data_IF_146970896150
#
_entry.id   IF_146970896150
#
_cell.length_a   1.000
_cell.length_b   1.000
_cell.length_c   1.000
_cell.angle_alpha   90.00
_cell.angle_beta   90.00
_cell.angle_gamma   90.00
#
_symmetry.space_group_name_H-M   'P 1'
#
loop_
_entity.id
_entity.type
_entity.pdbx_description
1 polymer ?
#
# COMPACT_ATOMS: atom_id res chain seq x y z
N UNK A 1 -0.42 -30.96 -9.06
CA UNK A 1 -0.89 -31.13 -7.82
C UNK A 1 -1.53 -30.11 -7.32
N UNK A 2 -2.54 -30.49 -6.64
CA UNK A 2 -3.07 -29.37 -5.78
C UNK A 2 -3.07 -29.75 -4.21
N UNK A 3 -2.87 -28.26 -3.43
CA UNK A 3 -2.43 -28.41 -1.92
C UNK A 3 -3.68 -27.44 -1.03
N UNK A 4 -4.38 -27.93 -0.13
CA UNK A 4 -4.77 -27.41 0.65
C UNK A 4 -4.38 -26.77 1.70
N UNK A 5 -4.29 -25.62 2.40
CA UNK A 5 -3.90 -25.23 3.05
C UNK A 5 -4.93 -24.39 4.83
N UNK A 6 -6.14 -24.92 4.25
CA UNK A 6 -6.91 -24.62 5.55
C UNK A 6 -7.70 -25.87 5.42
N UNK A 7 -7.38 -27.09 5.30
CA UNK A 7 -7.93 -28.57 5.07
C UNK A 7 -8.06 -29.50 6.21
N UNK A 8 -8.46 -30.36 6.82
CA UNK A 8 -8.06 -31.08 8.20
C UNK A 8 -7.21 -31.98 7.58
N UNK A 9 -6.09 -32.04 8.21
CA UNK A 9 -4.68 -33.10 7.85
C UNK A 9 -4.00 -32.74 7.00
N UNK A 10 -4.09 -31.14 6.50
CA UNK A 10 -2.99 -30.27 5.63
C UNK A 10 -2.05 -29.29 6.52
N UNK A 11 -1.00 -28.92 6.32
CA UNK A 11 0.06 -28.11 7.17
C UNK A 11 -0.01 -27.02 6.33
N UNK A 12 -0.78 -25.49 7.35
CA UNK A 12 -1.00 -24.64 6.92
C UNK A 12 0.72 -23.79 7.46
N UNK A 13 1.79 -23.28 6.21
CA UNK A 13 2.64 -22.85 6.71
C UNK A 13 3.07 -21.29 6.46
N UNK A 14 3.85 -20.82 7.19
CA UNK A 14 4.14 -19.77 7.39
C UNK A 14 4.53 -18.88 6.25
N UNK A 15 4.63 -19.37 5.01
CA UNK A 15 4.62 -18.71 3.59
C UNK A 15 2.79 -18.55 3.33
N UNK A 16 2.09 -19.50 3.65
CA UNK A 16 0.94 -19.30 3.13
C UNK A 16 -0.20 -18.30 3.80
N UNK A 17 0.15 -18.46 5.31
CA UNK A 17 -0.02 -17.25 6.41
C UNK A 17 0.22 -15.70 5.52
N UNK A 18 1.68 -15.80 5.28
CA UNK A 18 2.09 -14.17 5.02
C UNK A 18 1.56 -14.54 3.93
N UNK A 19 1.92 -15.17 2.55
CA UNK A 19 0.73 -14.63 1.32
C UNK A 19 -0.26 -14.19 1.59
N UNK A 20 -1.46 -15.02 2.75
CA UNK A 20 -2.79 -14.30 2.69
C UNK A 20 -2.48 -12.89 3.16
N UNK A 21 -2.18 -12.92 4.12
CA UNK A 21 -2.39 -11.46 4.80
C UNK A 21 -1.26 -10.63 4.27
N UNK A 22 -0.15 -10.82 3.39
CA UNK A 22 -0.13 -9.89 2.18
C UNK A 22 -0.74 -9.23 1.35
N UNK A 23 -1.53 -10.36 0.58
CA UNK A 23 -2.84 -10.01 -0.31
C UNK A 23 -3.74 -9.28 0.23
N UNK A 24 -4.44 -9.63 1.52
CA UNK A 24 -5.37 -8.74 2.08
C UNK A 24 -4.64 -7.36 3.22
N UNK A 25 -4.04 -7.01 2.92
CA UNK A 25 -3.52 -5.95 3.09
C UNK A 25 -2.79 -5.18 1.96
N UNK A 26 -3.43 -5.70 0.79
CA UNK A 26 -3.19 -5.08 -0.05
C UNK A 26 -1.48 -5.25 -0.77
N UNK A 27 -0.52 -6.01 -0.14
CA UNK A 27 1.13 -5.52 -0.45
C UNK A 27 1.50 -4.29 0.81
N UNK A 28 0.97 -3.44 1.70
CA UNK A 28 1.10 -2.81 2.41
C UNK A 28 1.56 -3.42 3.47
N UNK A 29 2.76 -2.71 3.86
CA UNK A 29 3.51 -2.87 4.91
C UNK A 29 3.46 -1.80 6.25
N UNK A 30 3.43 -1.86 7.32
CA UNK A 30 2.83 -0.63 7.97
C UNK A 30 3.31 -0.78 9.60
N UNK A 31 3.08 -0.07 10.47
CA UNK A 31 2.97 -0.47 11.70
C UNK A 31 1.24 -0.50 12.56
N UNK A 32 0.80 -1.51 12.96
CA UNK A 32 0.06 -1.74 13.37
C UNK A 32 -0.86 -0.80 15.02
N UNK A 33 0.49 -1.30 16.06
CA UNK A 33 0.46 -0.83 17.26
C UNK A 33 1.61 -0.36 17.74
N UNK A 34 1.82 0.78 18.48
CA UNK A 34 3.35 1.31 19.18
C UNK A 34 4.25 1.62 18.32
N UNK A 35 5.43 0.75 18.11
CA UNK A 35 7.09 1.39 17.37
C UNK A 35 7.30 2.79 17.34
N UNK A 36 7.04 3.24 18.71
CA UNK A 36 7.36 4.75 18.83
C UNK A 36 8.85 4.78 18.31
N UNK A 37 8.90 6.49 17.88
CA UNK A 37 10.37 6.57 17.40
C UNK A 37 11.28 7.57 18.57
N UNK A 38 12.20 7.18 18.87
CA UNK A 38 13.20 8.03 19.25
C UNK A 38 14.49 8.25 19.10
N UNK A 39 15.38 9.51 18.97
CA UNK A 39 16.58 9.28 18.94
C UNK A 39 17.11 10.42 19.81
N UNK A 40 18.84 10.08 20.41
CA UNK A 40 19.65 10.84 20.89
C UNK A 40 20.88 11.51 20.17
N UNK A 41 21.92 12.05 20.43
CA UNK A 41 22.68 12.75 19.33
C UNK A 41 23.64 11.33 18.52
N UNK A 42 23.55 10.00 19.77
CA UNK A 42 24.35 8.95 18.56
C UNK A 42 23.60 7.62 18.83
N UNK A 43 22.55 7.73 19.30
CA UNK A 43 21.75 6.86 19.11
C UNK A 43 20.17 7.01 18.27
N UNK A 44 19.66 5.78 18.08
CA UNK A 44 18.56 5.53 17.67
C UNK A 44 17.37 4.37 18.18
N UNK A 45 16.29 4.92 18.41
CA UNK A 45 15.29 3.75 19.16
C UNK A 45 13.84 3.41 18.20
N UNK A 46 13.79 2.29 18.83
CA UNK A 46 12.21 1.96 18.17
C UNK A 46 11.80 1.55 19.15
N UNK A 47 10.35 1.44 19.99
CA UNK A 47 10.29 1.13 20.89
C UNK A 47 9.19 0.12 20.73
N UNK A 48 8.85 -0.53 22.00
CA UNK A 48 7.61 -1.85 21.58
C UNK A 48 6.48 -1.64 20.78
N UNK A 49 6.20 -2.63 19.59
CA UNK A 49 4.71 -2.92 18.86
C UNK A 49 5.02 -3.77 18.44
N UNK A 50 3.77 -3.53 17.56
CA UNK A 50 3.26 -4.24 16.26
C UNK A 50 3.68 -3.86 14.80
N UNK A 51 4.14 -4.94 13.93
CA UNK A 51 4.26 -3.95 12.72
C UNK A 51 3.77 -5.50 11.51
N UNK A 52 3.60 -5.31 9.99
CA UNK A 52 3.76 -6.14 9.13
C UNK A 52 4.66 -5.61 8.37
N UNK A 53 5.32 -6.59 7.29
CA UNK A 53 6.13 -6.48 6.64
C UNK A 53 5.97 -7.38 5.44
N UNK A 54 5.27 -7.30 4.12
CA UNK A 54 5.17 -8.03 3.19
C UNK A 54 4.14 -9.41 3.93
N UNK A 55 2.90 -9.04 4.50
CA UNK A 55 2.59 -10.11 5.07
C UNK A 55 3.00 -10.74 6.15
N UNK A 56 4.08 -10.71 6.90
CA UNK A 56 4.75 -11.16 8.25
C UNK A 56 4.50 -10.43 9.11
N UNK A 57 3.69 -10.81 10.62
CA UNK A 57 3.28 -9.94 11.34
C UNK A 57 4.79 -10.06 12.50
N UNK A 58 5.17 -8.84 12.99
CA UNK A 58 6.36 -8.86 13.73
C UNK A 58 5.80 -8.39 15.16
N UNK A 59 6.30 -8.66 15.99
CA UNK A 59 6.40 -7.02 17.68
C UNK A 59 7.87 -7.41 17.78
N UNK A 60 8.36 -6.02 18.58
CA UNK A 60 8.93 -5.63 19.41
C UNK A 60 8.30 -6.13 20.84
N UNK A 61 9.10 -6.83 21.56
CA UNK A 61 8.69 -6.75 22.75
C UNK A 61 8.94 -5.69 23.71
N UNK A 62 10.64 -5.40 23.80
CA UNK A 62 11.06 -4.52 23.91
C UNK A 62 11.60 -3.24 23.31
N UNK A 63 11.96 -2.44 23.78
CA UNK A 63 12.61 -1.11 22.70
C UNK A 63 13.82 -1.41 22.40
N UNK A 64 14.19 -1.59 21.03
CA UNK A 64 15.50 -1.69 20.27
C UNK A 64 16.18 -0.55 20.09
N UNK A 65 17.63 -0.41 20.64
CA UNK A 65 18.18 0.67 20.26
C UNK A 65 19.54 0.47 19.67
N UNK A 66 19.97 1.16 18.44
CA UNK A 66 20.60 1.47 18.18
C UNK A 66 21.65 2.25 18.26
N UNK A 67 23.06 2.11 18.72
CA UNK A 67 24.12 3.39 19.62
C UNK A 67 25.26 3.50 18.24
N UNK A 68 25.86 4.31 19.00
CA UNK A 68 27.02 4.43 18.50
C UNK A 68 27.26 4.64 16.79
N UNK A 69 26.35 5.52 16.77
CA UNK A 69 25.97 6.23 15.21
C UNK A 69 26.83 7.54 15.37
N UNK A 70 28.21 7.66 14.92
CA UNK A 70 28.86 8.57 14.95
C UNK A 70 29.66 8.78 13.83
N UNK A 71 29.59 7.77 12.72
CA UNK A 71 30.10 8.56 11.08
C UNK A 71 29.24 9.25 10.60
N UNK A 72 29.89 10.69 10.18
CA UNK A 72 28.86 11.24 9.14
C UNK A 72 28.56 10.56 7.64
N UNK A 73 27.46 10.57 7.88
CA UNK A 73 26.33 9.79 6.60
C UNK A 73 24.93 9.35 6.76
N UNK A 74 24.38 9.60 5.83
CA UNK A 74 23.14 9.47 5.77
C UNK A 74 22.20 7.74 6.64
N UNK A 75 21.40 8.02 6.62
CA UNK A 75 20.77 6.19 7.90
C UNK A 75 19.40 5.83 7.42
N UNK A 76 19.25 5.21 7.50
CA UNK A 76 18.05 4.46 7.80
C UNK A 76 17.76 3.48 8.79
N UNK A 77 17.07 3.54 9.58
CA UNK A 77 16.55 2.60 10.82
C UNK A 77 15.39 1.47 9.85
N UNK A 78 15.47 0.88 9.66
CA UNK A 78 14.98 -0.47 9.16
C UNK A 78 14.41 -2.10 9.89
N UNK A 79 13.53 -2.17 9.33
CA UNK A 79 13.68 -3.88 9.52
C UNK A 79 13.87 -4.17 9.01
N UNK A 80 15.04 -5.69 8.53
CA UNK A 80 14.80 -6.36 7.64
C UNK A 80 14.54 -7.76 7.54
N UNK A 81 13.69 -8.14 6.68
CA UNK A 81 13.47 -9.15 6.57
C UNK A 81 14.58 -10.25 5.68
N UNK A 82 15.08 -10.87 5.95
CA UNK A 82 15.95 -12.41 5.36
C UNK A 82 15.97 -13.38 5.47
N UNK A 83 14.77 -14.28 4.36
CA UNK A 83 14.41 -15.75 4.60
C UNK A 83 15.28 -16.33 4.32
N UNK A 84 16.55 -16.15 3.66
CA UNK A 84 17.60 -16.95 3.24
C UNK A 84 18.70 -17.27 4.89
N UNK A 85 18.40 -16.75 5.82
CA UNK A 85 18.68 -17.02 7.23
C UNK A 85 17.65 -18.44 7.73
N UNK A 86 17.99 -19.28 9.09
CA UNK A 86 16.93 -20.26 9.23
C UNK A 86 16.85 -19.67 11.01
N UNK A 87 15.33 -19.66 11.17
CA UNK A 87 15.55 -19.26 12.76
C UNK A 87 15.56 -20.44 13.95
N UNK A 88 15.82 -20.62 14.99
CA UNK A 88 16.03 -21.73 15.89
C UNK A 88 15.03 -21.39 16.79
N UNK A 89 15.01 -22.35 17.74
CA UNK A 89 13.48 -22.57 18.59
C UNK A 89 13.86 -21.48 19.35
N UNK A 90 15.06 -20.62 19.88
CA UNK A 90 15.59 -19.85 20.91
C UNK A 90 15.37 -18.39 19.93
N UNK A 91 15.85 -18.19 18.59
CA UNK A 91 16.01 -17.06 17.79
C UNK A 91 15.44 -16.66 16.61
N UNK A 92 14.84 -15.59 16.10
CA UNK A 92 14.11 -15.33 15.28
C UNK A 92 15.28 -14.67 14.51
N UNK A 93 16.08 -15.58 13.78
CA UNK A 93 17.18 -14.85 12.73
C UNK A 93 16.94 -14.32 11.43
N UNK A 94 15.45 -14.59 10.49
CA UNK A 94 14.73 -14.16 9.74
C UNK A 94 14.95 -12.48 9.69
N UNK A 95 14.35 -11.87 10.69
CA UNK A 95 14.24 -10.68 11.09
C UNK A 95 14.82 -9.84 11.66
N UNK A 96 15.33 -8.84 11.76
CA UNK A 96 16.32 -7.81 12.64
C UNK A 96 15.73 -6.19 12.78
N UNK A 97 15.82 -5.40 13.76
CA UNK A 97 16.07 -4.11 13.72
C UNK A 97 17.16 -3.68 13.15
N UNK A 98 18.00 -2.88 12.22
CA UNK A 98 19.25 -2.51 12.08
C UNK A 98 19.40 -0.93 11.64
N UNK A 99 20.53 -0.21 11.39
CA UNK A 99 20.92 1.29 11.00
C UNK A 99 21.67 0.60 9.42
N UNK A 100 21.31 1.04 7.92
CA UNK A 100 21.86 0.99 7.01
C UNK A 100 22.66 2.45 6.79
N UNK A 101 23.51 2.38 6.20
CA UNK A 101 24.04 3.86 6.00
C UNK A 101 24.93 3.86 4.40
N UNK A 102 24.88 5.29 3.77
CA UNK A 102 25.33 5.55 2.73
C UNK A 102 26.35 6.60 2.74
N UNK A 103 27.36 7.57 2.30
CA UNK A 103 28.07 8.61 2.75
C UNK A 103 27.55 9.72 1.85
N UNK A 104 27.29 9.61 0.69
CA UNK A 104 26.51 10.21 -0.45
C UNK A 104 24.83 10.72 -0.37
N UNK A 105 24.18 9.89 -0.40
CA UNK A 105 22.21 10.57 -0.73
C UNK A 105 22.03 8.78 0.52
N UNK A 106 20.62 9.04 0.94
CA UNK A 106 19.94 8.02 1.98
C UNK A 106 20.09 6.56 0.83
N UNK A 107 20.08 5.33 1.57
CA UNK A 107 20.37 4.37 1.49
C UNK A 107 19.14 3.45 0.58
N UNK A 108 19.34 3.33 -0.40
CA UNK A 108 18.58 2.16 -1.38
C UNK A 108 18.08 1.22 -0.55
N UNK A 109 16.79 1.25 -0.55
CA UNK A 109 16.38 -0.18 0.65
C UNK A 109 16.32 -1.24 -0.59
N UNK A 110 16.56 -2.80 -0.16
CA UNK A 110 16.67 -3.48 -0.73
C UNK A 110 14.85 -3.94 -0.32
N UNK A 111 14.31 -4.14 -1.56
CA UNK A 111 12.64 -4.58 -1.49
C UNK A 111 12.40 -5.60 -2.40
N UNK A 112 12.81 -6.83 -2.31
CA UNK A 112 12.54 -8.01 -3.12
C UNK A 112 11.09 -8.38 -2.85
N UNK A 113 10.12 -9.32 -3.81
CA UNK A 113 9.01 -9.99 -3.93
C UNK A 113 9.67 -11.23 -3.08
N UNK A 114 9.29 -11.12 -1.56
CA UNK A 114 9.72 -12.02 -0.53
C UNK A 114 8.32 -13.17 -0.11
N UNK A 115 7.22 -12.50 -1.12
CA UNK A 115 6.11 -13.27 -1.40
C UNK A 115 6.32 -14.20 -2.67
N UNK A 116 6.93 -14.27 -3.49
CA UNK A 116 7.13 -15.01 -4.38
C UNK A 116 8.84 -15.53 -4.30
N UNK A 117 10.07 -15.43 -4.89
CA UNK A 117 11.05 -15.76 -5.09
C UNK A 117 12.46 -15.05 -4.52
N UNK A 118 12.22 -13.62 -3.66
CA UNK A 118 12.48 -12.78 -3.45
C UNK A 118 12.95 -13.46 -2.04
N UNK A 119 14.05 -13.33 -1.60
CA UNK A 119 14.82 -13.16 -0.22
C UNK A 119 14.78 -12.14 0.94
N UNK A 120 15.12 -11.14 0.35
CA UNK A 120 15.43 -10.04 1.50
C UNK A 120 14.04 -8.94 0.97
N UNK A 121 13.71 -8.16 2.02
CA UNK A 121 12.76 -7.11 2.02
C UNK A 121 13.32 -5.91 3.24
N UNK A 122 13.34 -4.81 3.28
CA UNK A 122 13.92 -3.63 3.89
C UNK A 122 12.60 -2.81 4.33
N UNK A 123 12.10 -2.65 4.91
CA UNK A 123 11.40 -1.81 5.79
C UNK A 123 11.73 -0.74 6.63
N UNK A 124 11.26 0.60 5.83
CA UNK A 124 11.76 1.96 6.77
C UNK A 124 11.08 2.52 7.86
N UNK A 125 11.46 2.95 9.19
CA UNK A 125 11.13 3.27 10.32
C UNK A 125 11.15 4.48 10.24
N UNK A 126 12.70 4.81 10.43
CA UNK A 126 13.15 6.57 9.99
C UNK A 126 13.66 6.44 9.67
N UNK A 127 14.29 7.48 8.79
CA UNK A 127 15.59 8.57 8.24
C UNK A 127 16.58 9.13 9.31
N UNK A 128 17.88 9.51 8.81
CA UNK A 128 18.28 10.61 9.83
C UNK A 128 19.41 10.62 9.14
N UNK A 129 20.29 11.95 9.20
CA UNK A 129 21.90 12.44 8.75
C UNK A 129 22.76 12.22 9.90
N UNK A 130 23.84 11.85 9.73
CA UNK A 130 24.20 12.27 11.04
C UNK A 130 25.64 12.99 10.72
N UNK A 131 25.99 14.42 11.52
CA UNK A 131 26.65 15.38 11.23
C UNK A 131 27.48 15.96 12.37
N UNK A 132 28.47 15.89 11.83
CA UNK A 132 30.13 16.15 13.06
C UNK A 132 29.38 15.50 14.56
N UNK A 133 29.68 13.93 13.71
CA UNK A 133 29.06 13.20 15.31
C UNK A 133 27.87 12.77 15.75
N UNK A 134 26.77 13.97 15.33
CA UNK A 134 25.52 13.60 15.82
C UNK A 134 24.11 13.31 14.74
N UNK A 135 23.22 12.81 15.52
CA UNK A 135 21.94 12.82 14.56
C UNK A 135 21.56 14.57 13.96
N UNK A 136 20.94 14.03 13.05
CA UNK A 136 20.45 15.31 12.60
C UNK A 136 19.03 14.73 11.96
N UNK A 137 18.10 15.90 11.59
CA UNK A 137 17.06 15.81 10.55
C UNK A 137 16.60 14.00 10.88
N UNK A 138 16.25 13.80 11.75
CA UNK A 138 15.73 12.50 12.29
C UNK A 138 14.57 12.95 11.70
N UNK A 139 13.87 11.51 10.94
CA UNK A 139 12.34 12.11 9.91
C UNK A 139 11.59 10.47 10.15
N UNK A 140 10.56 10.39 10.77
CA UNK A 140 9.55 9.21 11.15
C UNK A 140 9.12 9.19 9.61
N UNK A 141 9.61 7.85 9.05
CA UNK A 141 8.63 7.15 7.65
C UNK A 141 7.96 6.04 7.93
N UNK A 142 7.32 5.84 9.13
CA UNK A 142 6.75 4.53 9.52
C UNK A 142 4.93 5.31 8.25
N UNK A 143 4.50 3.80 7.99
CA UNK A 143 3.15 4.32 7.41
C UNK A 143 2.55 2.70 8.49
N UNK A 144 0.86 3.26 8.77
CA UNK A 144 0.23 2.51 9.22
C UNK A 144 -0.75 1.45 8.67
N UNK A 145 -0.95 0.31 9.02
CA UNK A 145 -2.00 -0.38 8.83
C UNK A 145 -3.10 -0.53 10.30
N UNK A 146 -4.21 -0.60 9.35
CA UNK A 146 -4.99 -0.86 10.43
C UNK A 146 -6.64 -1.35 9.79
N UNK A 147 -7.63 -1.08 10.41
CA UNK A 147 -8.70 -1.91 9.45
C UNK A 147 -9.56 -0.38 9.06
N UNK A 148 -8.96 0.64 9.23
CA UNK A 148 -9.66 1.45 8.57
C UNK A 148 -9.01 2.04 7.53
N UNK A 149 -7.66 1.34 6.99
CA UNK A 149 -6.67 1.51 6.14
C UNK A 149 -7.59 0.70 4.97
N UNK A 150 -8.05 -0.54 5.36
CA UNK A 150 -8.61 -1.23 4.42
C UNK A 150 -10.47 -1.12 4.09
N UNK A 151 -11.42 -0.42 4.70
CA UNK A 151 -12.15 0.25 4.52
C UNK A 151 -12.01 1.38 3.93
N UNK A 152 -11.13 2.26 3.86
CA UNK A 152 -10.83 3.49 3.20
C UNK A 152 -10.04 2.57 1.68
N UNK A 153 -10.11 1.68 1.39
CA UNK A 153 -9.63 1.24 0.08
C UNK A 153 -10.93 0.53 -0.42
N UNK A 154 -11.71 0.23 0.43
CA UNK A 154 -12.91 -0.56 -0.32
C UNK A 154 -13.84 1.07 -0.80
N UNK A 155 -13.87 1.59 0.07
CA UNK A 155 -14.82 2.82 -0.09
C UNK A 155 -13.92 3.90 -1.58
N UNK A 156 -12.82 4.14 -1.01
CA UNK A 156 -12.40 4.79 -2.72
C UNK A 156 -12.57 3.65 -4.13
N UNK A 157 -13.17 2.65 -4.08
CA UNK A 157 -13.18 1.69 -4.91
C UNK A 157 -14.43 1.92 -5.46
N UNK A 158 -15.53 1.51 -4.67
CA UNK A 158 -17.02 2.08 -4.52
C UNK A 158 -16.79 3.41 -5.02
N UNK A 159 -16.39 4.53 -4.77
CA UNK A 159 -16.94 5.55 -4.66
C UNK A 159 -15.82 6.05 -6.46
N UNK A 160 -14.86 5.59 -7.00
CA UNK A 160 -14.85 5.64 -8.69
C UNK A 160 -15.89 4.82 -9.26
N UNK A 161 -16.55 3.90 -8.56
CA UNK A 161 -17.57 2.69 -9.62
C UNK A 161 -18.46 4.34 -9.73
N UNK A 162 -18.66 4.87 -8.49
CA UNK A 162 -20.23 5.98 -8.84
C UNK A 162 -19.66 6.71 -9.23
N UNK A 163 -18.76 7.05 -9.66
CA UNK A 163 -18.19 8.93 -10.14
C UNK A 163 -18.14 7.98 -11.72
N UNK A 164 -17.81 7.06 -12.46
CA UNK A 164 -17.93 6.09 -13.42
C UNK A 164 -19.57 6.29 -13.80
N UNK A 165 -20.24 5.87 -12.99
CA UNK A 165 -21.35 6.03 -12.96
C UNK A 165 -22.39 6.97 -13.41
N UNK A 166 -21.89 7.75 -12.62
CA UNK A 166 -22.48 9.48 -12.60
C UNK A 166 -22.17 10.06 -14.41
N UNK A 167 -20.79 10.00 -14.60
CA UNK A 167 -20.24 10.22 -15.88
C UNK A 167 -21.12 9.59 -17.05
N UNK A 168 -21.32 8.14 -16.75
CA UNK A 168 -22.30 7.53 -17.98
C UNK A 168 -23.86 8.17 -18.00
N UNK A 169 -24.29 8.11 -16.54
CA UNK A 169 -25.33 8.83 -16.60
C UNK A 169 -25.85 10.45 -17.24
N UNK A 170 -24.59 11.04 -17.04
CA UNK A 170 -24.68 12.40 -17.57
C UNK A 170 -24.36 12.60 -19.10
N UNK A 171 -23.68 11.64 -19.38
CA UNK A 171 -23.51 11.56 -21.19
C UNK A 171 -24.42 11.31 -21.59
N UNK A 172 -25.67 10.35 -20.97
CA UNK A 172 -27.29 10.06 -21.67
C UNK A 172 -28.03 11.33 -21.21
N UNK A 173 -27.90 12.25 -20.37
CA UNK A 173 -28.66 13.33 -20.18
C UNK A 173 -28.20 14.50 -21.23
N UNK A 174 -27.26 14.69 -21.55
CA UNK A 174 -26.32 15.71 -22.09
C UNK A 174 -26.80 15.39 -23.73
N UNK A 175 -27.34 14.19 -24.40
CA UNK A 175 -27.93 14.10 -25.18
C UNK A 175 -27.02 13.41 -26.44
N UNK A 176 -25.89 13.16 -25.77
CA UNK A 176 -24.09 13.14 -26.91
C UNK A 176 -24.00 11.65 -27.24
N UNK A 177 -24.78 10.64 -26.41
CA UNK A 177 -24.92 8.97 -26.95
C UNK A 177 -26.21 8.20 -27.40
N UNK A 178 -27.44 8.98 -27.14
CA UNK A 178 -29.05 8.25 -27.34
C UNK A 178 -30.22 9.27 -27.78
N UNK A 179 -30.65 9.38 -28.82
CA UNK A 179 -31.85 9.88 -28.77
C UNK A 179 -32.83 8.55 -28.73
N UNK A 180 -33.25 8.33 -27.74
CA UNK A 180 -34.39 7.50 -27.25
C UNK A 180 -34.91 6.32 -28.95
N UNK A 181 -35.05 5.36 -29.04
CA UNK A 181 -34.66 4.48 -29.82
C UNK A 181 -36.38 4.02 -29.98
N UNK A 182 -37.35 4.29 -29.32
CA UNK A 182 -38.29 4.35 -29.42
C UNK A 182 -39.39 5.64 -28.66
N UNK A 183 -39.96 6.46 -29.53
CA UNK A 183 -41.22 6.96 -29.05
C UNK A 183 -41.41 8.02 -28.31
N UNK A 184 -40.16 8.72 -27.54
CA UNK A 184 -40.56 9.77 -27.01
C UNK A 184 -40.07 11.14 -27.92
N UNK A 185 -41.11 11.83 -26.72
CA UNK A 185 -41.14 13.40 -26.96
C UNK A 185 -39.88 13.91 -26.59
N UNK A 186 -39.44 14.91 -26.99
CA UNK A 186 -38.63 15.75 -26.48
C UNK A 186 -39.15 17.40 -27.04
N UNK A 187 -39.09 17.70 -25.64
CA UNK A 187 -39.22 19.95 -25.92
C UNK A 187 -38.15 20.16 -26.12
N UNK A 188 -36.91 20.60 -26.40
CA UNK A 188 -35.81 21.07 -26.50
C UNK A 188 -35.67 21.29 -27.95
N UNK A 189 -34.68 22.17 -28.12
CA UNK A 189 -34.16 22.24 -29.72
C UNK A 189 -32.86 21.23 -29.64
N UNK A 190 -32.56 20.40 -30.89
CA UNK A 190 -31.37 19.62 -31.24
C UNK A 190 -30.62 20.33 -32.37
N UNK A 191 -29.21 20.17 -32.23
CA UNK A 191 -28.17 20.46 -32.93
C UNK A 191 -27.95 19.29 -33.32
N UNK A 192 -27.80 18.83 -35.09
CA UNK A 192 -27.32 17.93 -35.40
C UNK A 192 -26.29 18.27 -36.38
N UNK A 193 -25.11 17.94 -35.89
CA UNK A 193 -23.43 18.07 -36.73
C UNK A 193 -23.43 16.47 -37.58
N UNK A 194 -24.09 16.52 -38.53
CA UNK A 194 -24.62 15.29 -39.66
C UNK A 194 -25.72 15.35 -40.46
N UNK A 195 -25.32 13.74 -41.07
CA UNK A 195 -26.26 13.55 -42.06
C UNK A 195 -27.10 13.09 -41.44
N UNK A 196 -28.94 13.48 -41.73
CA UNK A 196 -29.93 13.11 -40.25
C UNK A 196 -31.01 11.90 -41.86
N UNK A 197 -30.39 10.72 -41.77
CA UNK A 197 -31.56 9.64 -42.32
C UNK A 197 -32.87 9.27 -41.59
N UNK A 198 -33.67 10.24 -42.11
CA UNK A 198 -35.04 10.06 -41.40
C UNK A 198 -35.97 9.29 -41.99
N UNK A 199 -36.40 8.34 -41.95
CA UNK A 199 -37.62 7.48 -42.86
C UNK A 199 -38.94 8.03 -42.77
N UNK A 200 -39.19 9.07 -41.79
CA UNK A 200 -40.94 9.65 -41.54
C UNK A 200 -40.65 10.93 -40.59
N UNK A 201 -39.82 11.86 -41.31
CA UNK A 201 -40.46 13.25 -40.45
C UNK A 201 -42.08 13.53 -40.69
N UNK A 202 -42.86 14.18 -40.02
CA UNK A 202 -44.13 14.52 -40.32
C UNK A 202 -44.05 16.51 -39.47
N UNK A 203 -43.99 16.99 -39.92
CA UNK A 203 -44.19 18.49 -39.78
C UNK A 203 -45.50 18.64 -39.35
N UNK A 204 -46.12 18.79 -38.17
CA UNK A 204 -47.50 19.43 -38.02
C UNK A 204 -47.63 20.78 -37.60
N UNK A 205 -47.11 21.70 -38.52
CA UNK A 205 -47.21 22.85 -38.43
C UNK A 205 -48.67 23.31 -38.79
N UNK A 206 -49.62 23.26 -38.08
CA UNK A 206 -50.64 23.68 -38.31
C UNK A 206 -50.98 25.62 -37.37
N UNK A 207 -51.18 26.14 -38.35
CA UNK A 207 -51.69 27.66 -37.83
C UNK A 207 -52.78 27.50 -36.78
#
# INVERSE_FOLDING_TARGET
MLKGHVFNLQTFTSEAFALFIDKFLNGRCGVAKGCSLSNTTTSATIGEGYFVVRGRFLQIISGETISNITANGYYSLVCEIDLSKTNTADALNQAAIKVISSTSTYPTLTQQDITGTGTVYQYEFARFKVESGSITNFTDKRTFVDFTTIYDVIQNEAQGVLDDIEQALQNVLDGSAYLLKSGGVSNGNFTFNGNIIANNISNSNRC
#
